data_IF_493351874549
#
_entry.id   IF_493351874549
#
_cell.length_a   1.000
_cell.length_b   1.000
_cell.length_c   1.000
_cell.angle_alpha   90.00
_cell.angle_beta   90.00
_cell.angle_gamma   90.00
#
_symmetry.space_group_name_H-M   'P 1'
#
loop_
_entity.id
_entity.type
_entity.pdbx_description
1 polymer ?
#
# COMPACT_ATOMS: atom_id res chain seq x y z
N UNK A 1 -16.08 13.78 -2.49
CA UNK A 1 -14.22 13.46 -2.51
C UNK A 1 -14.78 12.35 -3.44
N UNK A 2 -13.76 12.00 -4.88
CA UNK A 2 -14.13 10.64 -4.89
C UNK A 2 -12.97 9.96 -4.80
N UNK A 3 -13.76 8.83 -4.21
CA UNK A 3 -13.22 7.73 -3.21
C UNK A 3 -12.14 7.26 -4.76
N UNK A 4 -10.68 7.06 -3.90
CA UNK A 4 -10.06 6.76 -4.62
C UNK A 4 -9.20 4.99 -4.55
N UNK A 5 -9.62 4.96 -3.71
CA UNK A 5 -9.31 3.83 -2.55
C UNK A 5 -10.22 2.00 -3.41
N UNK A 6 -10.12 1.95 -3.75
CA UNK A 6 -10.54 0.30 -4.27
C UNK A 6 -11.40 -0.80 -3.38
N UNK A 7 -10.23 -0.73 -1.84
CA UNK A 7 -11.07 -1.70 -1.10
C UNK A 7 -12.19 -0.53 -0.11
N UNK A 8 -12.60 0.18 -0.40
CA UNK A 8 -13.72 0.88 0.09
C UNK A 8 -14.69 0.79 -1.21
N UNK A 9 -14.34 0.33 -1.98
CA UNK A 9 -15.40 0.44 -2.91
C UNK A 9 -16.42 -0.68 -3.51
N UNK A 10 -17.19 -0.56 -3.82
CA UNK A 10 -18.09 -1.84 -4.18
C UNK A 10 -17.48 -2.51 -5.78
N UNK A 11 -17.36 -3.26 -6.21
CA UNK A 11 -17.42 -4.14 -7.57
C UNK A 11 -17.96 -3.35 -8.65
N UNK A 12 -19.39 -2.83 -8.21
CA UNK A 12 -20.39 -1.65 -8.81
C UNK A 12 -19.45 -0.31 -9.76
N UNK A 13 -18.94 0.31 -8.20
CA UNK A 13 -18.20 1.68 -8.05
C UNK A 13 -17.21 1.21 -9.10
N UNK A 14 -16.40 0.05 -8.98
CA UNK A 14 -15.10 -0.41 -9.89
C UNK A 14 -15.24 -0.34 -11.10
N UNK A 15 -16.45 -1.03 -11.54
CA UNK A 15 -16.53 -1.18 -12.32
C UNK A 15 -16.99 0.42 -13.02
N UNK A 16 -18.06 1.78 -12.68
CA UNK A 16 -18.62 2.67 -13.10
C UNK A 16 -16.90 3.67 -13.31
N UNK A 17 -15.70 3.22 -12.35
CA UNK A 17 -15.05 4.05 -12.63
C UNK A 17 -14.06 3.52 -13.92
N UNK A 18 -13.71 2.23 -13.96
CA UNK A 18 -13.17 1.97 -15.19
C UNK A 18 -14.16 2.24 -16.03
N UNK A 19 -15.50 2.19 -16.59
CA UNK A 19 -15.72 3.20 -17.68
C UNK A 19 -16.16 4.72 -17.90
N UNK A 20 -15.28 5.31 -16.36
CA UNK A 20 -14.91 6.73 -16.48
C UNK A 20 -13.67 7.08 -17.14
N UNK A 21 -12.63 5.75 -17.13
CA UNK A 21 -11.58 6.15 -17.95
C UNK A 21 -10.72 5.91 -16.66
N UNK A 22 -10.81 5.81 -15.55
CA UNK A 22 -10.01 5.44 -14.55
C UNK A 22 -8.99 4.17 -15.44
N UNK A 23 -7.44 4.42 -15.33
CA UNK A 23 -7.07 3.25 -16.14
C UNK A 23 -5.30 3.34 -15.51
N UNK A 24 -4.92 3.77 -13.88
CA UNK A 24 -4.43 3.89 -13.69
C UNK A 24 -4.15 3.15 -12.01
N UNK A 25 -3.02 2.38 -11.69
CA UNK A 25 -3.64 1.77 -9.72
C UNK A 25 -2.27 2.41 -9.87
N UNK A 26 -2.09 2.76 -8.61
CA UNK A 26 -0.93 2.65 -7.33
C UNK A 26 -1.26 1.70 -6.52
N UNK A 27 -0.02 0.90 -6.39
CA UNK A 27 -0.07 -0.08 -5.31
C UNK A 27 1.43 0.32 -4.21
N UNK A 28 0.74 0.69 -3.21
CA UNK A 28 1.47 0.88 -2.04
C UNK A 28 2.10 -0.38 -1.82
N UNK A 29 3.66 -0.77 -1.51
CA UNK A 29 4.02 -1.43 -0.71
C UNK A 29 5.01 -1.05 0.50
N UNK A 30 4.69 -1.67 1.65
CA UNK A 30 5.54 -1.19 3.04
C UNK A 30 5.74 -2.62 3.87
N UNK A 31 6.28 -2.02 5.25
CA UNK A 31 6.55 -3.00 5.82
C UNK A 31 5.76 -3.65 7.11
N UNK A 32 6.03 -3.69 8.06
CA UNK A 32 6.36 -4.33 9.32
C UNK A 32 7.76 -4.45 10.19
N UNK A 33 8.52 -3.32 10.37
CA UNK A 33 9.93 -3.35 10.89
C UNK A 33 10.27 -2.29 12.30
N UNK A 34 11.33 -2.36 12.63
CA UNK A 34 11.41 -1.30 13.63
C UNK A 34 11.97 -0.48 12.89
N UNK A 35 11.46 0.97 13.64
CA UNK A 35 11.69 2.52 13.51
C UNK A 35 12.03 3.58 14.69
N UNK A 36 13.18 2.30 15.45
CA UNK A 36 13.63 2.61 16.86
C UNK A 36 12.75 3.38 18.04
N UNK A 37 12.69 3.47 18.83
CA UNK A 37 11.86 3.67 19.99
C UNK A 37 11.00 4.26 20.28
N UNK A 38 10.79 5.41 19.09
CA UNK A 38 9.13 6.15 19.00
C UNK A 38 8.46 6.34 18.20
N UNK A 39 8.91 4.80 16.98
CA UNK A 39 7.86 5.19 15.88
C UNK A 39 7.39 4.01 15.64
N UNK A 40 5.50 3.64 15.08
CA UNK A 40 5.31 2.37 15.03
C UNK A 40 5.85 1.27 14.08
N UNK A 41 5.57 0.19 14.13
CA UNK A 41 6.34 -0.90 13.01
C UNK A 41 6.09 -0.94 12.44
N UNK A 42 4.46 -0.10 11.73
CA UNK A 42 4.22 -0.01 10.18
C UNK A 42 4.45 1.36 9.87
N UNK A 43 5.48 2.06 9.90
CA UNK A 43 6.02 3.68 9.42
C UNK A 43 5.56 3.42 7.91
N UNK A 44 7.00 2.61 7.73
CA UNK A 44 6.56 2.66 5.89
C UNK A 44 5.37 2.28 5.27
N UNK A 45 4.19 1.59 5.96
CA UNK A 45 3.46 1.20 5.35
C UNK A 45 2.26 2.21 5.40
N UNK A 46 2.36 3.22 6.61
CA UNK A 46 1.62 4.12 6.70
C UNK A 46 1.80 5.59 5.84
N UNK A 47 2.99 5.85 5.61
CA UNK A 47 3.44 6.68 4.88
C UNK A 47 3.17 6.56 3.33
N UNK A 48 3.71 5.05 2.82
CA UNK A 48 3.08 4.91 1.64
C UNK A 48 1.70 5.16 1.15
N UNK A 49 0.62 4.29 1.90
CA UNK A 49 -0.14 4.80 1.78
C UNK A 49 -0.96 6.31 1.69
N UNK A 50 -0.65 6.76 3.16
CA UNK A 50 -0.90 7.63 2.70
C UNK A 50 -0.66 9.09 1.34
N UNK A 51 0.74 9.17 1.11
CA UNK A 51 1.36 9.57 -0.05
C UNK A 51 0.07 8.53 -0.95
N UNK A 52 0.55 7.16 -1.65
CA UNK A 52 -0.49 6.80 -2.60
C UNK A 52 -1.92 7.73 -2.49
N UNK A 53 -2.64 7.37 -1.94
CA UNK A 53 -4.13 8.38 -2.30
C UNK A 53 -3.95 10.06 -2.60
N UNK A 54 -2.79 10.35 -1.46
CA UNK A 54 -3.01 12.35 -1.76
C UNK A 54 -2.37 12.13 -3.42
N UNK A 55 -1.71 11.28 -4.00
CA UNK A 55 -0.96 11.21 -5.48
C UNK A 55 -1.94 10.83 -6.47
N UNK A 56 -3.00 9.71 -5.93
CA UNK A 56 -3.91 9.64 -6.80
C UNK A 56 -5.41 10.34 -6.84
N UNK A 57 -5.18 11.16 -5.93
CA UNK A 57 -6.35 12.37 -5.62
C UNK A 57 -5.72 13.67 -6.45
N UNK A 58 -4.42 13.45 -6.92
CA UNK A 58 -3.69 15.23 -7.12
C UNK A 58 -3.79 14.40 -8.99
N UNK A 59 -3.16 12.88 -9.27
CA UNK A 59 -3.47 12.53 -10.70
C UNK A 59 -4.62 12.47 -11.39
N UNK A 60 -5.71 12.27 -10.59
CA UNK A 60 -6.85 11.80 -11.29
C UNK A 60 -7.02 10.76 -11.87
N UNK A 61 -8.32 10.31 -12.11
CA UNK A 61 -8.69 8.63 -12.81
C UNK A 61 -7.42 7.62 -12.24
N UNK A 62 -7.00 7.70 -11.40
CA UNK A 62 -6.06 6.89 -10.48
C UNK A 62 -6.52 6.40 -9.31
N UNK A 63 -6.70 5.15 -9.05
CA UNK A 63 -7.10 3.94 -8.25
C UNK A 63 -5.66 3.75 -7.20
N UNK A 64 -6.05 3.51 -5.86
CA UNK A 64 -5.13 2.91 -4.59
C UNK A 64 -5.34 0.80 -4.79
N UNK A 65 -5.10 0.66 -4.27
CA UNK A 65 -4.86 -0.68 -3.97
C UNK A 65 -4.63 -0.38 -2.68
N UNK A 66 -5.26 -1.47 -1.79
CA UNK A 66 -4.82 -1.98 -0.15
C UNK A 66 -3.12 -2.02 0.10
N UNK A 67 -2.26 -1.52 0.78
CA UNK A 67 -1.00 -1.73 1.03
C UNK A 67 -0.14 -3.43 0.92
N UNK A 68 0.57 -3.63 -0.09
CA UNK A 68 1.28 -4.79 0.59
C UNK A 68 2.30 -4.71 1.51
N UNK A 69 2.03 -5.93 2.26
CA UNK A 69 2.66 -6.26 3.83
C UNK A 69 2.56 -7.02 4.12
N UNK A 70 3.45 -7.89 5.23
CA UNK A 70 4.79 -7.36 5.41
C UNK A 70 5.64 -7.17 3.98
N UNK A 71 6.95 -6.31 3.78
CA UNK A 71 7.59 -6.45 2.86
C UNK A 71 9.16 -7.19 3.26
N UNK A 72 10.20 -6.86 2.93
CA UNK A 72 11.06 -7.73 2.94
C UNK A 72 12.74 -6.60 3.78
N UNK A 73 12.50 -7.52 5.23
CA UNK A 73 13.11 -6.93 6.61
C UNK A 73 13.92 -7.37 6.97
N UNK A 74 14.48 -8.13 6.32
CA UNK A 74 15.04 -9.58 6.92
C UNK A 74 16.28 -9.04 8.10
N UNK A 75 16.77 -8.02 7.99
CA UNK A 75 17.79 -7.08 8.58
C UNK A 75 17.41 -6.64 9.76
N UNK A 76 15.97 -6.20 9.78
CA UNK A 76 15.49 -5.95 11.09
C UNK A 76 15.01 -6.59 12.04
N UNK A 77 15.21 -7.91 11.32
CA UNK A 77 14.49 -9.46 12.83
C UNK A 77 15.35 -9.44 13.69
N UNK A 78 16.53 -8.23 14.40
CA UNK A 78 17.14 -8.35 15.49
C UNK A 78 16.14 -7.52 16.98
N UNK A 79 15.35 -6.95 16.29
CA UNK A 79 14.53 -6.62 16.84
C UNK A 79 12.80 -7.12 16.68
N UNK A 80 12.25 -7.47 18.24
CA UNK A 80 11.20 -7.60 18.44
C UNK A 80 9.80 -6.67 17.74
N UNK A 81 8.83 -7.98 16.43
CA UNK A 81 7.86 -7.52 16.50
C UNK A 81 8.00 -7.26 14.57
N UNK A 82 9.05 -7.30 14.15
CA UNK A 82 9.28 -7.21 12.59
C UNK A 82 9.05 -8.81 11.82
N UNK A 83 8.06 -8.25 11.30
CA UNK A 83 7.29 -9.02 10.50
C UNK A 83 7.87 -9.12 8.74
N UNK A 84 8.31 -10.50 8.10
CA UNK A 84 9.07 -10.30 6.55
C UNK A 84 8.75 -11.22 6.06
N UNK A 85 8.06 -11.11 4.66
CA UNK A 85 8.68 -11.96 4.06
C UNK A 85 9.99 -12.26 3.18
N UNK A 86 10.32 -13.33 2.32
CA UNK A 86 11.45 -13.75 1.65
C UNK A 86 11.35 -12.71 0.42
N UNK A 87 12.81 -12.23 -0.54
CA UNK A 87 12.25 -11.49 -1.63
C UNK A 87 12.00 -12.08 -2.22
N UNK A 88 12.34 -13.52 -2.14
CA UNK A 88 11.73 -14.35 -3.59
C UNK A 88 10.07 -14.32 -3.60
N UNK A 89 9.68 -14.56 -2.01
CA UNK A 89 7.75 -13.96 -1.78
C UNK A 89 7.21 -13.14 -2.89
N UNK A 90 8.27 -12.21 -2.16
CA UNK A 90 7.77 -10.68 -2.20
C UNK A 90 7.65 -10.35 -3.90
N UNK A 91 8.72 -10.87 -4.41
CA UNK A 91 8.39 -10.80 -5.89
C UNK A 91 7.71 -11.84 -6.84
N UNK A 92 6.68 -12.84 -6.16
CA UNK A 92 5.75 -13.37 -6.82
C UNK A 92 4.64 -12.85 -6.08
N UNK A 93 4.54 -11.79 -5.76
CA UNK A 93 3.06 -11.10 -4.91
C UNK A 93 2.69 -10.26 -5.81
N UNK A 94 4.34 -9.48 -6.49
CA UNK A 94 4.31 -8.02 -7.27
C UNK A 94 4.07 -8.94 -8.78
#
# INVERSE_FOLDING_TARGET
MVKVRIDEMSWVEVREALDNGFDTVIVPVGSIEQHGPHLPLGTDTFVGEALSVMIAEKLGKTLVTPPITPGCSQHHMGFPGTLTLKPETLMQVV
#
